data_IF_920897759685
#
_entry.id   IF_920897759685
#
_cell.length_a   1.000
_cell.length_b   1.000
_cell.length_c   1.000
_cell.angle_alpha   90.00
_cell.angle_beta   90.00
_cell.angle_gamma   90.00
#
_symmetry.space_group_name_H-M   'P 1'
#
loop_
_entity.id
_entity.type
_entity.pdbx_description
1 polymer ?
#
# COMPACT_ATOMS: atom_id res chain seq x y z
N UNK A 1 1.48 -4.83 7.02
CA UNK A 1 0.05 -4.80 7.25
C UNK A 1 -0.95 -5.77 7.85
N UNK A 2 -2.48 -5.39 7.87
CA UNK A 2 -3.30 -6.06 8.16
C UNK A 2 -4.46 -6.55 7.47
N UNK A 3 -4.83 -7.60 6.82
CA UNK A 3 -6.09 -7.88 5.83
C UNK A 3 -7.54 -7.93 7.01
N UNK A 4 -8.67 -6.83 6.72
CA UNK A 4 -9.69 -7.01 6.76
C UNK A 4 -11.00 -7.06 6.19
N UNK A 5 -12.06 -7.08 7.04
CA UNK A 5 -13.15 -7.87 5.60
C UNK A 5 -13.88 -6.87 4.44
N UNK A 6 -13.81 -5.73 5.52
CA UNK A 6 -13.93 -4.11 4.28
C UNK A 6 -12.44 -3.29 3.56
N UNK A 7 -11.77 -3.73 4.18
CA UNK A 7 -10.57 -3.09 3.58
C UNK A 7 -9.29 -3.43 4.36
N UNK A 8 -8.05 -3.94 3.98
CA UNK A 8 -6.93 -3.89 4.41
C UNK A 8 -6.12 -2.34 5.42
N UNK A 9 -5.32 -2.77 5.88
CA UNK A 9 -4.54 -1.41 6.69
C UNK A 9 -3.24 -1.53 6.39
N UNK A 10 -2.36 -0.60 6.02
CA UNK A 10 -1.16 -0.81 5.95
C UNK A 10 -0.20 0.39 6.48
N UNK A 11 1.01 0.24 7.29
CA UNK A 11 1.54 0.86 7.83
C UNK A 11 2.47 1.18 7.02
N UNK A 12 3.34 2.11 6.55
CA UNK A 12 4.50 2.53 5.91
C UNK A 12 5.88 3.43 6.21
N UNK A 13 6.99 3.75 6.04
CA UNK A 13 7.89 4.61 6.54
C UNK A 13 8.40 4.66 4.77
N UNK A 14 8.90 6.20 3.83
CA UNK A 14 9.88 6.73 3.51
C UNK A 14 10.77 7.30 4.00
N UNK A 15 10.94 7.30 5.39
CA UNK A 15 12.00 7.90 5.88
C UNK A 15 13.75 7.53 5.90
N UNK A 16 14.49 7.85 5.66
CA UNK A 16 15.62 8.15 5.79
C UNK A 16 16.18 6.72 6.95
N UNK A 17 16.67 5.82 6.74
CA UNK A 17 17.31 4.26 7.49
C UNK A 17 15.78 3.76 7.78
N UNK A 18 14.83 3.80 6.93
CA UNK A 18 13.49 2.59 7.51
C UNK A 18 13.99 1.22 6.98
N UNK A 19 13.22 0.38 7.96
CA UNK A 19 13.95 -1.02 7.71
C UNK A 19 13.31 -1.57 6.24
N UNK A 20 12.40 -1.04 5.58
CA UNK A 20 12.00 -1.51 4.65
C UNK A 20 11.99 -0.49 3.24
N UNK A 21 11.87 -0.65 1.89
CA UNK A 21 12.54 0.10 0.98
C UNK A 21 10.87 0.49 0.45
N UNK A 22 9.96 1.12 0.97
CA UNK A 22 8.87 1.93 0.42
C UNK A 22 9.36 3.04 -0.18
N UNK A 23 8.13 2.86 -1.04
CA UNK A 23 8.50 4.35 -2.10
C UNK A 23 7.15 4.90 -2.62
N UNK A 24 7.29 6.02 -2.40
CA UNK A 24 5.71 7.30 -3.19
C UNK A 24 6.24 7.62 -4.40
N UNK A 25 5.58 7.82 -5.42
CA UNK A 25 5.71 8.39 -6.46
C UNK A 25 5.51 10.35 -6.05
N UNK A 26 5.77 10.79 -6.85
CA UNK A 26 6.14 12.61 -6.44
C UNK A 26 4.52 13.26 -6.93
N UNK A 27 3.90 12.55 -7.30
CA UNK A 27 2.34 13.24 -7.71
C UNK A 27 1.46 12.22 -6.26
N UNK A 28 2.43 11.44 -5.33
CA UNK A 28 1.40 10.23 -4.44
C UNK A 28 0.01 9.91 -4.51
N UNK A 29 0.54 9.36 -5.78
CA UNK A 29 -0.84 8.62 -6.47
C UNK A 29 -0.31 7.10 -6.42
N UNK A 30 1.10 6.78 -6.65
CA UNK A 30 1.27 5.30 -6.40
C UNK A 30 2.58 5.06 -5.48
N UNK A 31 2.35 3.79 -4.50
CA UNK A 31 3.05 3.52 -3.58
C UNK A 31 3.78 2.39 -4.37
N UNK A 32 4.87 2.04 -3.87
CA UNK A 32 5.48 0.72 -3.99
C UNK A 32 6.02 0.49 -2.39
N UNK A 33 5.36 -0.68 -1.93
CA UNK A 33 5.42 -1.28 -0.41
C UNK A 33 6.47 -2.42 -0.31
N UNK A 34 7.28 -2.61 0.59
CA UNK A 34 7.79 -3.89 0.41
C UNK A 34 7.63 -4.68 1.61
N UNK A 35 7.12 -5.30 1.39
CA UNK A 35 6.93 -6.94 2.18
C UNK A 35 7.29 -7.13 3.32
N UNK A 36 6.81 -8.21 4.29
CA UNK A 36 7.01 -8.47 5.90
C UNK A 36 7.92 -9.20 5.60
N UNK A 37 9.71 -9.14 6.68
CA UNK A 37 10.16 -10.22 7.00
C UNK A 37 9.47 -11.19 8.00
N UNK A 38 10.71 -12.47 7.51
CA UNK A 38 10.12 -13.45 8.62
C UNK A 38 10.24 -12.78 10.05
N UNK A 39 9.34 -13.46 10.88
CA UNK A 39 9.63 -13.15 12.71
C UNK A 39 11.05 -13.65 12.44
N UNK A 40 11.78 -12.46 14.16
CA UNK A 40 12.55 -13.27 14.40
C UNK A 40 12.88 -14.41 15.30
N UNK A 41 13.55 -15.31 15.35
CA UNK A 41 13.49 -16.70 16.23
C UNK A 41 14.95 -17.30 15.83
N UNK A 42 15.22 -17.90 16.85
CA UNK A 42 16.27 -18.86 16.71
C UNK A 42 16.55 -19.22 15.31
N UNK A 43 15.89 -19.58 14.56
CA UNK A 43 16.18 -20.04 13.24
C UNK A 43 16.36 -19.10 12.27
N UNK A 44 15.96 -17.72 12.49
CA UNK A 44 16.12 -16.83 11.85
C UNK A 44 16.50 -15.22 12.68
N UNK A 45 17.99 -15.68 13.10
CA UNK A 45 17.91 -14.64 14.16
C UNK A 45 18.36 -13.21 13.49
N UNK A 46 18.85 -12.95 12.24
CA UNK A 46 18.65 -11.90 11.86
C UNK A 46 17.54 -11.99 10.31
N UNK A 47 16.55 -11.59 10.56
CA UNK A 47 15.43 -11.47 9.02
C UNK A 47 16.00 -10.89 8.33
N UNK A 48 16.43 -9.45 8.05
CA UNK A 48 16.85 -8.52 7.59
C UNK A 48 17.68 -9.53 6.14
N UNK A 49 18.01 -10.60 6.14
CA UNK A 49 19.21 -11.61 5.42
C UNK A 49 18.30 -12.96 4.30
N UNK A 50 16.74 -12.71 5.12
CA UNK A 50 15.87 -13.90 4.85
C UNK A 50 15.23 -13.41 3.82
N UNK A 51 15.29 -14.21 2.85
CA UNK A 51 13.76 -13.86 1.51
C UNK A 51 12.90 -14.00 2.17
N UNK A 52 11.68 -13.00 2.18
CA UNK A 52 10.40 -12.68 2.38
C UNK A 52 9.03 -13.83 1.85
N UNK A 53 8.73 -14.41 2.72
CA UNK A 53 8.37 -15.54 1.77
C UNK A 53 6.66 -15.18 1.64
N UNK A 54 6.31 -16.52 0.77
CA UNK A 54 4.80 -15.97 0.50
C UNK A 54 3.81 -16.98 1.11
N UNK A 55 4.45 -18.35 1.49
CA UNK A 55 4.16 -19.57 2.19
C UNK A 55 5.05 -19.83 3.41
N UNK A 56 4.83 -20.34 4.40
CA UNK A 56 5.56 -21.31 5.28
C UNK A 56 6.09 -22.69 5.06
N UNK A 57 6.75 -23.48 5.30
CA UNK A 57 6.81 -25.11 5.44
C UNK A 57 6.07 -25.62 5.60
N UNK A 58 5.31 -25.09 6.09
CA UNK A 58 3.92 -26.15 5.85
C UNK A 58 2.77 -25.87 4.60
N UNK A 59 3.31 -24.97 3.96
CA UNK A 59 2.22 -24.55 2.99
C UNK A 59 1.27 -23.52 3.04
N UNK A 60 0.58 -23.04 4.32
CA UNK A 60 -0.01 -21.96 4.79
C UNK A 60 0.59 -20.78 4.38
N UNK A 61 -0.18 -19.71 3.68
CA UNK A 61 -0.21 -18.32 3.04
C UNK A 61 0.90 -17.59 4.69
N UNK A 62 1.40 -16.83 4.15
CA UNK A 62 1.91 -15.68 5.22
C UNK A 62 1.25 -14.62 4.51
N UNK A 63 1.35 -13.82 5.45
CA UNK A 63 0.62 -11.97 5.21
C UNK A 63 0.88 -12.05 4.31
N UNK A 64 2.04 -11.83 3.57
CA UNK A 64 2.87 -11.64 1.80
C UNK A 64 1.80 -12.49 0.91
N UNK A 65 1.73 -13.65 1.60
CA UNK A 65 1.28 -14.52 0.38
C UNK A 65 0.18 -14.10 0.36
N UNK A 66 -0.89 -13.62 1.29
CA UNK A 66 -2.20 -13.57 1.07
C UNK A 66 -2.06 -11.93 0.67
N UNK A 67 -1.40 -11.05 0.76
CA UNK A 67 -1.59 -9.69 -0.46
C UNK A 67 -0.80 -10.08 -1.70
N UNK A 68 0.07 -10.67 -1.67
CA UNK A 68 0.15 -11.06 -3.08
C UNK A 68 -0.63 -11.79 -3.98
N UNK A 69 -1.45 -13.10 -3.45
CA UNK A 69 -2.57 -13.38 -4.18
C UNK A 69 -3.57 -12.65 -4.26
N UNK A 70 -4.10 -11.71 -3.17
CA UNK A 70 -4.93 -10.82 -3.66
C UNK A 70 -4.47 -9.90 -5.11
N UNK A 71 -3.10 -9.30 -4.70
CA UNK A 71 -2.70 -8.66 -6.30
C UNK A 71 -2.88 -9.42 -7.37
N UNK A 72 -2.05 -10.67 -7.35
CA UNK A 72 -3.03 -11.73 -8.74
C UNK A 72 -3.94 -11.65 -9.18
N UNK A 73 -5.16 -12.06 -8.06
CA UNK A 73 -6.43 -12.25 -8.46
C UNK A 73 -7.03 -11.03 -9.10
N UNK A 74 -6.77 -9.37 -8.69
CA UNK A 74 -7.02 -8.44 -9.21
C UNK A 74 -6.07 -8.13 -10.57
N UNK A 75 -5.14 -8.64 -10.92
CA UNK A 75 -4.04 -8.58 -12.22
C UNK A 75 -5.26 -9.32 -13.07
N UNK A 76 -5.66 -10.79 -12.96
CA UNK A 76 -6.43 -11.98 -13.65
C UNK A 76 -7.43 -11.06 -13.98
N UNK A 77 -8.04 -10.18 -13.12
CA UNK A 77 -9.48 -9.67 -12.83
C UNK A 77 -10.79 -10.59 -12.67
N UNK A 78 -10.24 -11.75 -11.81
CA UNK A 78 -11.22 -12.33 -10.74
C UNK A 78 -11.29 -11.46 -9.83
N UNK A 79 -10.81 -10.85 -8.88
CA UNK A 79 -11.87 -9.90 -7.86
C UNK A 79 -11.23 -8.30 -8.06
N UNK A 80 -11.96 -7.77 -7.89
CA UNK A 80 -11.93 -6.11 -7.73
C UNK A 80 -10.67 -6.09 -7.16
N UNK A 81 -9.77 -4.76 -6.96
CA UNK A 81 -8.69 -4.60 -6.28
C UNK A 81 -8.86 -4.78 -4.50
N UNK A 82 -8.29 -5.25 -4.00
CA UNK A 82 -8.15 -5.04 -2.31
C UNK A 82 -8.09 -3.87 -2.15
N UNK A 83 -8.82 -2.98 -1.04
CA UNK A 83 -8.46 -1.59 -0.66
C UNK A 83 -7.91 -1.56 0.39
N UNK A 84 -7.40 -0.81 0.59
CA UNK A 84 -6.06 -0.19 1.55
C UNK A 84 -5.89 0.91 2.38
N UNK A 85 -6.54 0.92 3.38
CA UNK A 85 -5.89 1.93 3.94
C UNK A 85 -4.45 2.56 4.52
N UNK A 86 -3.56 3.47 3.95
CA UNK A 86 -2.43 3.26 4.52
C UNK A 86 -1.92 4.56 5.49
N UNK A 87 -1.01 4.47 6.20
CA UNK A 87 -0.47 5.28 7.05
C UNK A 87 0.69 5.28 6.92
N UNK A 88 1.38 6.47 6.84
CA UNK A 88 2.65 6.99 6.68
C UNK A 88 3.19 7.18 7.92
N UNK A 89 4.37 6.97 8.63
CA UNK A 89 5.00 6.99 10.05
C UNK A 89 5.66 8.56 9.53
N UNK A 90 5.19 9.27 10.69
CA UNK A 90 5.46 11.13 10.98
C UNK A 90 6.82 10.92 11.29
N UNK A 91 6.70 10.45 12.87
CA UNK A 91 7.81 10.10 13.81
C UNK A 91 7.24 8.94 14.82
N UNK A 92 8.22 8.83 15.67
CA UNK A 92 8.08 7.56 16.69
C UNK A 92 6.64 7.59 17.74
N UNK A 93 5.71 6.64 17.40
CA UNK A 93 4.00 6.81 18.02
C UNK A 93 3.59 8.01 17.11
N UNK A 94 3.82 8.84 15.82
CA UNK A 94 2.92 9.19 14.88
C UNK A 94 2.47 8.60 13.40
N UNK A 95 1.69 8.58 13.52
CA UNK A 95 1.44 8.19 11.78
C UNK A 95 0.14 9.31 11.05
N UNK A 96 0.36 9.21 10.27
CA UNK A 96 -0.67 10.23 9.42
C UNK A 96 -1.36 9.25 8.57
N UNK A 97 -2.21 9.41 8.03
CA UNK A 97 -3.66 8.94 7.32
C UNK A 97 -2.68 9.47 5.84
N UNK A 98 -2.37 8.24 4.80
CA UNK A 98 -2.06 9.16 3.50
C UNK A 98 -3.31 8.96 2.73
N UNK A 99 -3.93 8.03 2.95
CA UNK A 99 -5.56 7.68 1.80
C UNK A 99 -6.22 6.29 2.04
N UNK A 100 -7.07 6.38 1.13
CA UNK A 100 -7.25 4.67 0.81
C UNK A 100 -6.67 4.53 -0.67
N UNK A 101 -5.71 2.96 -0.96
CA UNK A 101 -4.90 3.10 -2.17
C UNK A 101 -5.79 1.59 -2.31
N UNK A 102 -5.74 1.23 -3.91
CA UNK A 102 -6.15 -0.35 -4.26
C UNK A 102 -5.11 -0.87 -4.84
N UNK A 103 -4.64 -2.63 -4.09
CA UNK A 103 -3.55 -2.97 -4.67
C UNK A 103 -3.96 -3.61 -5.98
N UNK A 104 -2.72 -3.19 -7.15
CA UNK A 104 -3.29 -3.31 -8.32
C UNK A 104 -2.02 -4.45 -8.55
N UNK A 105 -0.85 -4.51 -8.03
CA UNK A 105 0.10 -5.40 -8.37
C UNK A 105 1.21 -6.07 -7.02
N UNK A 106 1.50 -7.21 -7.76
CA UNK A 106 2.56 -7.90 -6.74
C UNK A 106 3.86 -8.58 -7.66
N UNK A 107 4.93 -8.33 -7.47
CA UNK A 107 6.28 -8.52 -7.49
C UNK A 107 7.45 -9.49 -6.57
N UNK A 108 8.17 -10.50 -6.88
CA UNK A 108 9.65 -10.60 -6.10
C UNK A 108 10.86 -10.04 -6.79
N UNK A 109 10.99 -9.36 -6.28
CA UNK A 109 12.30 -8.16 -6.28
C UNK A 109 13.92 -9.24 -5.78
N UNK A 110 14.48 -8.77 -6.08
CA UNK A 110 16.07 -9.08 -5.90
C UNK A 110 16.17 -7.73 -4.87
N UNK A 111 16.51 -8.13 -3.66
CA UNK A 111 17.66 -6.94 -2.69
C UNK A 111 18.64 -7.35 -1.78
N UNK A 112 19.91 -6.91 -2.50
CA UNK A 112 21.10 -7.59 -1.75
C UNK A 112 21.62 -8.87 -1.67
N UNK A 113 21.15 -9.86 -0.74
CA UNK A 113 21.43 -11.26 -0.52
C UNK A 113 20.18 -12.28 -0.48
N UNK A 114 18.72 -11.21 -0.89
CA UNK A 114 17.48 -11.79 -0.77
C UNK A 114 16.38 -11.44 -1.86
N UNK A 115 15.48 -12.02 -1.85
CA UNK A 115 14.36 -11.97 -2.46
C UNK A 115 13.02 -11.18 -1.44
N UNK A 116 12.85 -10.05 -1.90
CA UNK A 116 11.51 -9.32 -1.08
C UNK A 116 10.18 -9.13 -1.95
N UNK A 117 8.99 -9.13 -1.36
CA UNK A 117 8.12 -9.12 -2.21
C UNK A 117 7.50 -7.27 -2.18
N UNK A 118 7.28 -7.01 -3.43
CA UNK A 118 7.00 -5.74 -3.77
C UNK A 118 5.48 -5.60 -3.74
N UNK A 119 4.93 -4.60 -3.58
CA UNK A 119 3.23 -4.59 -3.61
C UNK A 119 3.08 -2.59 -4.54
N UNK A 120 2.42 -2.89 -5.24
CA UNK A 120 2.29 -1.48 -6.08
C UNK A 120 0.50 -1.55 -5.62
N UNK A 121 0.48 -0.27 -4.90
CA UNK A 121 -0.88 0.60 -4.87
C UNK A 121 -0.93 1.92 -5.33
N UNK A 122 -2.31 2.02 -5.81
CA UNK A 122 -2.59 3.01 -6.69
C UNK A 122 -3.96 3.62 -5.84
N UNK A 123 -3.82 5.28 -5.79
CA UNK A 123 -4.73 5.96 -5.10
C UNK A 123 -6.35 5.80 -5.49
N UNK A 124 -6.87 5.20 -4.88
CA UNK A 124 -8.53 5.29 -4.73
C UNK A 124 -9.33 6.47 -4.20
N UNK A 125 -9.04 6.94 -5.53
CA UNK A 125 -10.05 8.41 -5.65
C UNK A 125 -11.69 7.95 -5.39
N UNK A 126 -12.24 8.40 -3.79
CA UNK A 126 -13.71 7.81 -3.51
C UNK A 126 -14.63 8.73 -4.63
N UNK A 127 -14.70 8.30 -5.66
CA UNK A 127 -16.05 9.11 -6.51
C UNK A 127 -16.81 9.41 -5.63
N UNK A 128 -17.53 10.45 -5.01
CA UNK A 128 -18.58 11.16 -4.39
C UNK A 128 -19.69 10.10 -4.94
N UNK A 129 -20.23 9.26 -3.87
CA UNK A 129 -21.96 8.95 -4.02
C UNK A 129 -22.45 9.78 -4.00
N UNK A 130 -22.84 10.52 -5.35
CA UNK A 130 -23.72 11.27 -5.59
C UNK A 130 -25.16 10.58 -6.05
N UNK A 131 -26.32 10.27 -5.47
CA UNK A 131 -26.66 9.54 -5.49
C UNK A 131 -27.78 10.05 -6.51
N UNK A 132 -27.89 9.50 -7.56
CA UNK A 132 -29.74 9.78 -8.65
C UNK A 132 -29.79 8.37 -9.37
N UNK A 133 -30.34 7.56 -8.94
CA UNK A 133 -31.22 6.58 -9.41
C UNK A 133 -31.69 6.95 -11.19
N UNK A 134 -30.84 6.66 -12.20
CA UNK A 134 -31.33 6.61 -12.84
C UNK A 134 -30.77 5.43 -14.32
N UNK A 135 -31.92 4.93 -14.88
CA UNK A 135 -31.95 3.61 -15.41
C UNK A 135 -31.55 3.50 -16.80
N UNK A 136 -30.72 2.60 -17.49
CA UNK A 136 -30.01 2.34 -18.47
C UNK A 136 -29.11 2.96 -19.47
N UNK A 137 -27.85 2.17 -19.33
CA UNK A 137 -27.19 2.39 -20.49
C UNK A 137 -25.97 1.63 -20.64
N UNK A 138 -26.00 -0.06 -20.74
CA UNK A 138 -24.05 0.06 -21.06
C UNK A 138 -23.16 0.67 -21.72
N UNK A 139 -22.10 1.38 -20.95
CA UNK A 139 -21.78 2.00 -22.30
C UNK A 139 -19.48 1.07 -21.20
N UNK A 140 -19.32 0.60 -22.54
CA UNK A 140 -18.10 0.55 -22.30
C UNK A 140 -17.13 1.45 -22.74
N UNK A 141 -16.58 2.83 -21.39
CA UNK A 141 -15.54 3.60 -21.87
C UNK A 141 -14.68 3.66 -20.43
N UNK A 142 -13.77 2.89 -19.77
CA UNK A 142 -12.91 2.89 -19.06
C UNK A 142 -11.50 3.95 -19.74
N UNK A 143 -11.79 4.78 -19.68
CA UNK A 143 -10.44 6.08 -20.01
C UNK A 143 -10.75 7.28 -19.47
N UNK A 144 -9.89 7.64 -18.27
CA UNK A 144 -8.98 9.15 -18.52
C UNK A 144 -10.05 10.36 -17.70
N UNK A 145 -10.20 10.70 -16.75
CA UNK A 145 -10.18 12.14 -16.49
C UNK A 145 -9.18 12.44 -14.79
N UNK A 146 -8.28 13.05 -15.36
CA UNK A 146 -7.26 13.13 -13.97
C UNK A 146 -7.66 15.13 -13.43
N UNK A 147 -7.63 14.57 -12.31
CA UNK A 147 -7.82 15.84 -11.40
C UNK A 147 -6.78 15.71 -10.33
N UNK A 148 -5.98 16.04 -10.87
CA UNK A 148 -4.67 16.89 -9.62
C UNK A 148 -4.75 17.48 -8.42
N UNK A 149 -5.13 16.44 -7.73
CA UNK A 149 -5.36 16.22 -5.97
C UNK A 149 -3.72 16.59 -5.24
N UNK A 150 -3.02 18.21 -4.96
CA UNK A 150 -1.69 17.66 -4.83
C UNK A 150 -1.50 17.73 -3.09
N UNK A 151 -1.57 16.35 -2.69
CA UNK A 151 -1.18 16.23 -1.58
C UNK A 151 -0.05 16.84 -0.25
N UNK A 152 0.86 17.45 -1.12
CA UNK A 152 1.83 18.24 0.06
C UNK A 152 1.07 19.67 -0.28
N UNK A 153 0.19 19.70 -0.52
CA UNK A 153 -0.44 21.35 0.12
C UNK A 153 -1.17 21.33 1.46
N UNK A 154 -1.63 20.04 1.83
CA UNK A 154 -2.55 19.78 3.34
C UNK A 154 -1.16 19.69 4.15
N UNK A 155 0.00 19.43 4.02
CA UNK A 155 0.78 19.43 4.95
C UNK A 155 1.65 20.75 5.10
N UNK A 156 1.89 21.63 4.50
CA UNK A 156 2.55 23.14 4.38
C UNK A 156 1.48 24.33 5.00
N UNK A 157 0.66 23.72 5.33
CA UNK A 157 -0.51 24.51 6.02
C UNK A 157 -0.66 24.20 7.62
N UNK A 158 0.03 23.11 7.75
CA UNK A 158 0.23 22.93 9.94
C UNK A 158 1.63 23.72 10.46
N UNK A 159 2.71 24.09 8.99
CA UNK A 159 3.93 24.42 10.04
C UNK A 159 3.70 25.93 9.88
N UNK A 160 2.18 26.94 9.66
CA UNK A 160 2.74 28.23 9.51
C UNK A 160 2.15 28.97 10.61
N UNK A 161 1.63 28.38 12.01
CA UNK A 161 0.83 28.93 13.32
C UNK A 161 1.88 28.69 14.15
N UNK A 162 3.42 28.27 14.20
CA UNK A 162 3.99 28.51 15.12
C UNK A 162 5.13 28.95 15.19
N UNK A 163 5.03 30.63 15.15
CA UNK A 163 5.88 31.72 15.35
C UNK A 163 5.34 32.75 15.78
N UNK A 164 5.08 33.43 16.89
CA UNK A 164 4.65 34.24 17.90
C UNK A 164 4.27 34.74 18.80
N UNK A 165 4.84 33.62 20.24
CA UNK A 165 4.64 34.57 21.25
C UNK A 165 5.89 34.15 22.10
#
# INVERSE_FOLDING_TARGET
FRLGGSHSVLLMSVRKGAPYADQVSDDGQTLIYEGHNVPKSEAFPIPQVVDQLLQTESGTLTQNGHFYQAAERCRNGETPPERVRVYEKIKKGIWAYSGMFALVDAWMEPSDLRSVCKFKLEFFANQPTGGALQDGQQSTDCVRTCGTFNIRQSLMRLTSHVRHQ
#
